data_IF_482595796841
#
_entry.id   IF_482595796841
#
_cell.length_a   1.000
_cell.length_b   1.000
_cell.length_c   1.000
_cell.angle_alpha   90.00
_cell.angle_beta   90.00
_cell.angle_gamma   90.00
#
_symmetry.space_group_name_H-M   'P 1'
#
loop_
_entity.id
_entity.type
_entity.pdbx_description
1 polymer ?
#
# COMPACT_ATOMS: atom_id res chain seq x y z
N UNK A 1 -0.80 20.00 12.37
CA UNK A 1 -0.90 18.19 12.73
C UNK A 1 1.05 18.16 12.36
N UNK A 2 1.06 16.98 13.80
CA UNK A 2 2.59 16.46 13.99
C UNK A 2 2.39 14.96 13.37
N UNK A 3 3.53 14.70 12.41
CA UNK A 3 3.88 13.37 12.18
C UNK A 3 5.37 12.69 12.23
N UNK A 4 5.39 11.77 12.57
CA UNK A 4 6.81 10.76 13.19
C UNK A 4 7.81 10.73 11.78
N UNK A 5 8.55 11.51 11.17
CA UNK A 5 9.73 11.39 10.62
C UNK A 5 10.56 10.57 11.24
N UNK A 6 10.48 9.69 10.33
CA UNK A 6 11.66 8.54 10.15
C UNK A 6 12.98 9.11 10.30
N UNK A 7 13.13 9.57 9.28
CA UNK A 7 14.68 10.54 8.87
C UNK A 7 15.23 11.13 10.22
N UNK A 8 14.41 12.19 10.56
CA UNK A 8 15.18 12.51 11.97
C UNK A 8 14.36 12.18 13.54
N UNK A 9 13.34 11.36 13.21
CA UNK A 9 13.10 10.05 14.51
C UNK A 9 12.81 11.42 15.37
N UNK A 10 12.27 12.66 14.75
CA UNK A 10 11.06 13.34 15.74
C UNK A 10 10.37 13.53 15.12
N UNK A 11 8.57 14.23 15.67
CA UNK A 11 7.53 14.30 15.45
C UNK A 11 7.62 15.54 14.27
N UNK A 12 7.29 15.88 13.52
CA UNK A 12 7.35 17.26 12.95
C UNK A 12 6.05 17.77 12.50
N UNK A 13 5.76 18.98 12.52
CA UNK A 13 4.55 19.72 12.05
C UNK A 13 4.29 19.37 10.27
N UNK A 14 3.69 18.63 9.71
CA UNK A 14 3.45 18.15 8.20
C UNK A 14 3.08 19.85 7.46
N UNK A 15 3.88 19.59 6.51
CA UNK A 15 4.18 21.08 5.82
C UNK A 15 3.96 20.41 4.57
N UNK A 16 2.81 19.96 3.33
CA UNK A 16 2.76 19.82 2.16
C UNK A 16 3.72 20.35 1.13
N UNK A 17 4.25 19.79 0.24
CA UNK A 17 5.33 20.68 -0.73
C UNK A 17 4.45 21.54 -1.55
N UNK A 18 2.84 21.32 -1.73
CA UNK A 18 2.15 22.39 -2.12
C UNK A 18 1.23 22.91 -1.55
N UNK A 19 0.53 23.94 -1.07
CA UNK A 19 -0.13 24.37 -0.19
C UNK A 19 -1.56 23.58 0.10
N UNK A 20 -1.82 23.10 0.31
CA UNK A 20 -3.40 22.12 0.75
C UNK A 20 -3.40 20.78 -0.08
N UNK A 21 -2.19 20.30 -0.90
CA UNK A 21 -1.97 18.83 -1.66
C UNK A 21 -1.08 17.91 -0.69
N UNK A 22 -1.59 17.37 -0.12
CA UNK A 22 -1.24 15.87 0.08
C UNK A 22 -0.99 14.97 -0.23
N UNK A 23 0.58 14.21 -1.14
CA UNK A 23 1.02 13.56 -1.49
C UNK A 23 1.25 12.38 -1.00
N UNK A 24 0.79 10.88 -1.05
CA UNK A 24 1.00 9.94 -0.23
C UNK A 24 1.47 8.92 -0.99
N UNK A 25 2.52 8.11 -0.73
CA UNK A 25 3.00 7.14 -1.55
C UNK A 25 3.11 5.88 -0.60
N UNK A 26 2.53 4.50 -0.70
CA UNK A 26 2.65 3.70 0.35
C UNK A 26 2.82 2.11 -0.06
N UNK A 27 4.00 1.76 0.04
CA UNK A 27 4.01 0.30 -0.63
C UNK A 27 3.13 -0.85 -0.55
N UNK A 28 2.74 -1.39 -1.48
CA UNK A 28 1.80 -1.95 -1.60
C UNK A 28 2.36 -3.44 -1.27
N UNK A 29 1.58 -4.88 -1.22
CA UNK A 29 1.83 -6.12 -1.46
C UNK A 29 2.10 -6.50 -2.71
N UNK A 30 3.32 -7.12 -2.15
CA UNK A 30 4.09 -8.53 -3.71
C UNK A 30 2.80 -9.59 -3.84
N UNK A 31 2.55 -9.60 -4.43
CA UNK A 31 1.12 -10.56 -5.33
C UNK A 31 1.13 -12.00 -5.17
N UNK A 32 2.47 -12.81 -4.22
CA UNK A 32 2.55 -14.04 -4.10
C UNK A 32 1.77 -15.43 -3.51
N UNK A 33 1.04 -14.31 -2.52
CA UNK A 33 0.53 -15.09 -1.61
C UNK A 33 -0.83 -14.29 -1.05
N UNK A 34 -1.80 -15.16 -0.11
CA UNK A 34 -3.34 -14.03 -0.13
C UNK A 34 -2.46 -13.59 1.25
N UNK A 35 -3.47 -12.61 1.20
CA UNK A 35 -2.97 -11.16 2.42
C UNK A 35 -3.46 -11.84 3.89
N UNK A 36 -2.84 -11.82 4.91
CA UNK A 36 -3.04 -12.11 6.44
C UNK A 36 -2.78 -10.67 6.58
N UNK A 37 -3.24 -10.39 7.96
CA UNK A 37 -3.65 -9.78 8.87
C UNK A 37 -2.51 -8.69 9.44
N UNK A 38 -1.45 -9.52 8.99
CA UNK A 38 -0.12 -8.56 9.25
C UNK A 38 0.01 -7.64 8.02
N UNK A 39 -0.49 -7.83 6.84
CA UNK A 39 -0.01 -7.12 5.53
C UNK A 39 -1.59 -6.16 5.85
N UNK A 40 -2.63 -6.48 6.40
CA UNK A 40 -3.67 -5.63 6.16
C UNK A 40 -3.27 -4.21 6.86
N UNK A 41 -2.73 -4.25 7.98
CA UNK A 41 -2.18 -3.14 8.87
C UNK A 41 -2.12 -1.65 8.30
N UNK A 42 -0.62 -2.31 7.70
CA UNK A 42 -0.38 -0.83 6.81
C UNK A 42 -1.39 -0.29 6.10
N UNK A 43 -2.36 -1.01 5.31
CA UNK A 43 -3.45 -0.49 4.42
C UNK A 43 -4.48 0.28 5.55
N UNK A 44 -5.30 -0.04 6.25
CA UNK A 44 -5.60 0.46 7.66
C UNK A 44 -5.33 1.87 7.97
N UNK A 45 -3.54 1.66 8.87
CA UNK A 45 -2.85 2.71 8.65
C UNK A 45 -2.75 4.28 8.43
N UNK A 46 -2.54 3.74 6.95
CA UNK A 46 -2.49 4.75 5.99
C UNK A 46 -3.92 5.29 5.01
N UNK A 47 -4.91 4.17 5.49
CA UNK A 47 -6.39 4.54 4.56
C UNK A 47 -6.84 5.91 6.08
N UNK A 48 -6.55 5.60 7.06
CA UNK A 48 -6.91 6.02 8.55
C UNK A 48 -6.58 7.77 8.11
N UNK A 49 -5.12 7.67 7.79
CA UNK A 49 -4.25 8.75 7.67
C UNK A 49 -5.01 9.80 6.72
N UNK A 50 -4.49 8.98 5.75
CA UNK A 50 -5.71 9.69 4.15
C UNK A 50 -7.17 10.28 4.45
N UNK A 51 -7.73 9.51 5.24
CA UNK A 51 -8.94 9.64 5.27
C UNK A 51 -9.20 11.36 6.80
N UNK A 52 -8.13 11.45 7.49
CA UNK A 52 -8.01 12.04 8.51
C UNK A 52 -7.48 13.32 7.92
N UNK A 53 -6.75 13.32 6.92
CA UNK A 53 -6.19 14.10 5.70
C UNK A 53 -7.48 15.01 4.78
N UNK A 54 -8.18 14.05 4.72
CA UNK A 54 -9.10 14.63 3.48
C UNK A 54 -10.34 15.53 4.31
N UNK A 55 -10.57 14.58 5.71
CA UNK A 55 -11.27 15.67 6.65
C UNK A 55 -10.77 17.00 6.98
N UNK A 56 -9.71 17.24 7.30
CA UNK A 56 -9.09 18.54 7.58
C UNK A 56 -9.04 19.44 6.40
N UNK A 57 -9.43 19.15 5.42
CA UNK A 57 -9.17 20.53 4.09
C UNK A 57 -8.06 20.04 2.98
N UNK A 58 -7.65 18.67 3.43
CA UNK A 58 -6.41 18.65 2.06
C UNK A 58 -6.83 17.87 0.55
N UNK A 59 -6.00 18.26 -0.07
CA UNK A 59 -6.71 17.49 -1.25
C UNK A 59 -5.53 16.53 -1.69
N UNK A 60 -6.07 15.19 -1.37
CA UNK A 60 -5.24 14.02 -1.04
C UNK A 60 -5.15 13.31 -2.36
N UNK A 61 -3.74 13.13 -2.95
CA UNK A 61 -3.23 12.33 -4.19
C UNK A 61 -2.54 10.86 -3.49
N UNK A 62 -3.37 9.98 -2.99
CA UNK A 62 -2.80 8.35 -2.56
C UNK A 62 -2.26 7.21 -3.57
N UNK A 63 -1.25 7.32 -3.73
CA UNK A 63 -0.96 5.55 -4.70
C UNK A 63 -0.05 5.02 -3.46
N UNK A 64 -0.82 3.74 -3.99
CA UNK A 64 0.00 2.32 -3.38
C UNK A 64 0.39 1.90 -5.12
N UNK A 65 1.67 0.55 -4.85
CA UNK A 65 1.88 0.34 -6.48
C UNK A 65 1.04 -1.80 -5.82
N UNK A 66 1.63 -2.45 -6.66
CA UNK A 66 1.25 -4.45 -6.69
C UNK A 66 2.77 -4.29 -7.21
N UNK A 67 3.65 -5.39 -6.19
CA UNK A 67 4.18 -5.81 -6.75
C UNK A 67 4.13 -7.22 -7.38
N UNK A 68 4.02 -6.85 -8.98
CA UNK A 68 3.54 -8.24 -9.38
C UNK A 68 4.78 -8.85 -10.22
N UNK A 69 6.12 -8.31 -9.90
CA UNK A 69 7.21 -9.57 -10.10
C UNK A 69 8.29 -9.51 -8.90
N UNK A 70 8.85 -10.63 -8.91
CA UNK A 70 8.96 -10.98 -7.59
C UNK A 70 9.85 -12.35 -7.75
N UNK A 71 11.03 -12.75 -6.72
CA UNK A 71 11.37 -14.03 -6.53
C UNK A 71 10.12 -15.00 -6.09
N UNK A 72 9.80 -14.85 -5.32
CA UNK A 72 9.05 -15.47 -4.44
C UNK A 72 7.47 -15.97 -5.49
N UNK A 73 7.25 -14.64 -6.16
CA UNK A 73 6.55 -15.33 -7.28
C UNK A 73 6.31 -16.19 -7.88
N UNK A 74 8.05 -15.90 -8.93
CA UNK A 74 8.63 -17.02 -9.74
C UNK A 74 8.88 -18.51 -9.27
N UNK A 75 9.44 -18.29 -7.67
CA UNK A 75 9.68 -19.53 -7.45
C UNK A 75 8.15 -20.44 -6.76
N UNK A 76 7.14 -19.79 -6.65
CA UNK A 76 5.67 -20.77 -6.43
C UNK A 76 5.20 -20.56 -7.36
N UNK A 77 5.35 -19.97 -8.86
CA UNK A 77 5.16 -20.25 -10.08
C UNK A 77 5.72 -21.75 -10.81
N UNK A 78 6.99 -21.89 -10.58
CA UNK A 78 7.73 -22.79 -10.57
C UNK A 78 7.32 -24.13 -9.73
N UNK A 79 6.92 -23.71 -8.74
CA UNK A 79 6.60 -25.10 -7.98
C UNK A 79 4.93 -25.47 -8.04
N UNK A 80 4.18 -24.69 -9.16
CA UNK A 80 2.76 -24.43 -8.91
C UNK A 80 2.47 -25.35 -11.08
N UNK A 81 4.13 -25.24 -11.06
CA UNK A 81 4.02 -25.61 -12.82
C UNK A 81 3.04 -24.97 -13.47
N UNK A 82 2.76 -23.54 -13.45
CA UNK A 82 1.95 -22.42 -14.47
C UNK A 82 2.68 -21.27 -14.51
N UNK A 83 2.25 -20.69 -15.60
CA UNK A 83 2.85 -19.29 -15.45
C UNK A 83 2.48 -18.56 -14.38
N UNK A 84 3.79 -17.34 -14.30
CA UNK A 84 3.90 -16.11 -13.20
C UNK A 84 2.42 -15.70 -13.01
N UNK A 85 2.01 -14.93 -14.15
CA UNK A 85 0.95 -14.51 -14.75
C UNK A 85 -0.14 -14.60 -13.94
N UNK A 86 -0.43 -16.00 -13.55
CA UNK A 86 -1.52 -17.04 -13.45
C UNK A 86 -1.86 -16.43 -11.87
N UNK A 87 -0.19 -16.50 -11.51
CA UNK A 87 -0.33 -16.64 -9.63
C UNK A 87 -0.67 -14.73 -9.38
N UNK A 88 -0.18 -13.92 -10.13
CA UNK A 88 -0.17 -12.40 -9.75
C UNK A 88 -1.40 -12.11 -10.31
N UNK A 89 -2.65 -12.70 -11.21
CA UNK A 89 -4.15 -12.43 -11.56
C UNK A 89 -4.81 -12.43 -10.62
N UNK A 90 -4.49 -14.21 -9.84
CA UNK A 90 -5.06 -14.68 -9.00
C UNK A 90 -5.72 -14.01 -7.83
N UNK A 91 -3.69 -13.79 -6.95
CA UNK A 91 -3.37 -12.98 -5.94
C UNK A 91 -3.94 -11.76 -5.76
N UNK A 92 -3.93 -11.07 -7.20
CA UNK A 92 -4.60 -9.51 -7.18
C UNK A 92 -5.79 -9.78 -7.16
N UNK A 93 -6.43 -10.57 -7.79
CA UNK A 93 -8.06 -10.38 -7.62
C UNK A 93 -8.44 -10.68 -6.72
N UNK A 94 -7.82 -11.28 -5.29
CA UNK A 94 -8.23 -11.72 -4.22
C UNK A 94 -7.96 -10.27 -3.86
N UNK A 95 -6.81 -9.71 -3.37
CA UNK A 95 -6.40 -8.55 -2.87
C UNK A 95 -7.57 -7.60 -3.19
N UNK A 96 -7.72 -7.41 -4.21
CA UNK A 96 -8.78 -5.99 -4.38
C UNK A 96 -10.13 -6.75 -4.04
N UNK A 97 -10.59 -7.57 -3.88
CA UNK A 97 -11.81 -7.84 -2.97
C UNK A 97 -11.67 -7.46 -1.99
N UNK A 98 -10.74 -7.35 -1.45
CA UNK A 98 -10.78 -7.30 0.25
C UNK A 98 -10.06 -5.65 0.28
N UNK A 99 -9.69 -4.92 -0.23
CA UNK A 99 -9.03 -3.37 -0.68
C UNK A 99 -9.91 -2.77 -1.00
N UNK A 100 -11.14 -2.95 -2.27
CA UNK A 100 -12.28 -2.39 -2.79
C UNK A 100 -13.57 -1.84 -2.12
N UNK A 101 -13.60 -2.48 -1.20
CA UNK A 101 -14.97 -2.56 -0.20
C UNK A 101 -15.62 -1.18 0.58
#
# INVERSE_FOLDING_TARGET
MKIYNTLTRKKEDFKPIQAGKALIYVCGPTVYNYIHIGNSRPMIVYDTLRRYLLYIGYDVKFVSNFTDIDDKIINRAKEENVPFTDITKNILMHILKIVMV
#
